data_IF_121194549226
#
_entry.id   IF_121194549226
#
_cell.length_a   1.000
_cell.length_b   1.000
_cell.length_c   1.000
_cell.angle_alpha   90.00
_cell.angle_beta   90.00
_cell.angle_gamma   90.00
#
_symmetry.space_group_name_H-M   'P 1'
#
loop_
_entity.id
_entity.type
_entity.pdbx_description
1 polymer ?
#
# COMPACT_ATOMS: atom_id res chain seq x y z
N UNK A 1 -6.92 6.96 -22.87
CA UNK A 1 -5.54 7.45 -22.53
C UNK A 1 -5.20 6.17 -21.67
N UNK A 2 -3.91 5.59 -21.99
CA UNK A 2 -3.40 4.45 -21.01
C UNK A 2 -2.95 5.24 -20.04
N UNK A 3 -3.14 4.99 -18.61
CA UNK A 3 -2.23 5.31 -17.39
C UNK A 3 -1.33 4.60 -16.99
N UNK A 4 0.05 4.73 -16.89
CA UNK A 4 0.79 3.81 -15.79
C UNK A 4 0.88 3.80 -14.69
N UNK A 5 1.04 2.71 -14.09
CA UNK A 5 1.25 2.43 -13.04
C UNK A 5 2.13 1.22 -12.53
N UNK A 6 2.19 1.25 -11.31
CA UNK A 6 2.67 0.41 -10.38
C UNK A 6 2.11 -0.51 -9.60
N UNK A 7 1.67 -1.65 -10.13
CA UNK A 7 1.16 -2.78 -9.43
C UNK A 7 1.45 -2.66 -8.13
N UNK A 8 0.44 -2.97 -7.36
CA UNK A 8 0.12 -2.88 -5.57
C UNK A 8 0.44 -4.34 -4.66
N UNK A 9 0.98 -5.16 -5.64
CA UNK A 9 1.13 -6.73 -5.34
C UNK A 9 -0.13 -7.19 -4.90
N UNK A 10 -1.47 -6.87 -5.04
CA UNK A 10 -2.73 -7.22 -4.38
C UNK A 10 -3.63 -7.46 -5.57
N UNK A 11 -3.99 -8.97 -6.27
CA UNK A 11 -4.95 -8.21 -7.66
C UNK A 11 -6.32 -7.41 -7.20
N UNK A 12 -7.05 -7.99 -6.39
CA UNK A 12 -8.50 -7.20 -5.80
C UNK A 12 -7.72 -5.76 -5.38
N UNK A 13 -7.13 -5.28 -5.12
CA UNK A 13 -6.88 -3.84 -5.13
C UNK A 13 -6.29 -3.04 -6.39
N UNK A 14 -5.58 -3.91 -7.01
CA UNK A 14 -5.42 -3.65 -8.47
C UNK A 14 -6.42 -3.17 -9.19
N UNK A 15 -7.20 -4.16 -9.08
CA UNK A 15 -8.70 -4.17 -9.89
C UNK A 15 -9.67 -3.19 -8.84
N UNK A 16 -9.65 -2.83 -7.88
CA UNK A 16 -10.18 -1.74 -7.04
C UNK A 16 -10.10 -0.43 -7.54
N UNK A 17 -8.72 -0.11 -7.71
CA UNK A 17 -8.02 1.41 -8.14
C UNK A 17 -8.45 1.63 -9.73
N UNK A 18 -9.18 0.67 -10.59
CA UNK A 18 -9.58 1.01 -11.27
C UNK A 18 -8.55 0.99 -12.98
N UNK A 19 -7.29 0.59 -12.76
CA UNK A 19 -6.10 1.47 -13.38
C UNK A 19 -5.04 0.21 -13.61
N UNK A 20 -5.30 -0.55 -12.81
CA UNK A 20 -4.20 -1.43 -12.39
C UNK A 20 -3.53 -1.61 -11.38
N UNK A 21 -3.11 -0.62 -10.22
CA UNK A 21 -2.11 -0.43 -9.54
C UNK A 21 -2.04 1.60 -9.27
N UNK A 22 -1.20 1.52 -8.38
CA UNK A 22 -1.15 3.03 -8.44
C UNK A 22 -0.54 3.67 -9.47
N UNK A 23 -1.14 4.72 -10.17
CA UNK A 23 -1.00 5.90 -10.96
C UNK A 23 0.67 6.66 -10.88
N UNK A 24 1.44 6.20 -11.98
CA UNK A 24 2.96 6.75 -12.09
C UNK A 24 2.55 8.43 -11.92
N UNK A 25 3.54 9.65 -11.02
CA UNK A 25 3.60 10.55 -11.49
C UNK A 25 2.72 11.40 -10.85
N UNK A 26 2.09 10.32 -9.40
CA UNK A 26 1.21 10.90 -8.82
C UNK A 26 1.58 10.82 -6.99
N UNK A 27 1.17 11.59 -6.11
CA UNK A 27 1.30 11.43 -4.83
C UNK A 27 0.05 10.05 -4.49
N UNK A 28 0.12 9.07 -3.30
CA UNK A 28 -0.66 8.56 -2.98
C UNK A 28 -0.70 8.64 -1.06
N UNK A 29 -1.64 8.36 -1.15
CA UNK A 29 -1.52 8.39 0.96
C UNK A 29 -2.32 6.96 1.38
N UNK A 30 -1.43 6.44 1.91
CA UNK A 30 -1.84 5.17 2.84
C UNK A 30 -1.69 5.12 4.23
N UNK A 31 -3.16 5.21 5.36
CA UNK A 31 -3.57 5.52 5.92
C UNK A 31 -4.04 4.00 6.90
N UNK A 32 -3.79 4.39 8.57
CA UNK A 32 -4.73 3.47 8.73
C UNK A 32 -4.22 3.78 10.21
N UNK A 33 -4.77 2.46 11.07
CA UNK A 33 -5.09 2.35 12.41
C UNK A 33 -3.27 1.49 12.27
N UNK A 34 -2.86 1.60 13.65
CA UNK A 34 -1.38 0.91 14.15
C UNK A 34 -1.51 -0.74 13.79
N UNK A 35 -0.34 -1.03 12.91
CA UNK A 35 -0.58 -2.50 12.70
C UNK A 35 -1.24 -2.86 11.54
N UNK A 36 -1.99 -1.72 10.90
CA UNK A 36 -3.36 -2.36 9.86
C UNK A 36 -2.19 -3.00 8.59
N UNK A 37 -1.35 -2.97 8.26
CA UNK A 37 -0.57 -3.18 6.97
C UNK A 37 -0.03 -2.00 6.27
N UNK A 38 -0.10 -1.01 6.74
CA UNK A 38 0.32 0.08 5.71
C UNK A 38 1.41 -0.22 5.35
N UNK A 39 2.71 -0.22 6.10
CA UNK A 39 4.01 -0.52 5.79
C UNK A 39 3.76 -1.82 4.68
N UNK A 40 3.65 -2.68 4.85
CA UNK A 40 3.60 -4.08 4.20
C UNK A 40 2.84 -4.09 3.03
N UNK A 41 2.09 -2.85 2.44
CA UNK A 41 1.31 -2.72 1.09
C UNK A 41 2.28 -1.57 0.28
N UNK A 42 2.77 -0.83 1.29
CA UNK A 42 3.86 -0.19 0.56
C UNK A 42 5.36 -0.57 -0.05
N UNK A 43 5.28 -1.71 0.70
CA UNK A 43 6.87 -2.58 0.58
C UNK A 43 6.67 -3.77 -0.79
N UNK A 44 5.47 -3.99 -0.53
CA UNK A 44 4.94 -5.03 -2.18
C UNK A 44 4.68 -3.77 -3.07
N UNK A 45 4.69 -2.45 -3.09
CA UNK A 45 4.49 -1.86 -4.01
C UNK A 45 5.96 -1.37 -4.84
N UNK A 46 7.16 -1.75 -3.47
CA UNK A 46 8.69 -1.41 -4.12
C UNK A 46 8.91 -2.36 -4.79
N UNK A 47 8.84 -3.95 -4.31
CA UNK A 47 8.97 -4.63 -5.18
C UNK A 47 8.70 -4.75 -6.34
N UNK A 48 7.48 -4.87 -6.59
CA UNK A 48 6.44 -4.47 -7.74
C UNK A 48 7.49 -3.50 -8.63
N UNK A 49 7.72 -2.15 -7.73
CA UNK A 49 8.26 -1.48 -9.07
C UNK A 49 9.75 -1.76 -9.73
N UNK A 50 10.47 -2.75 -7.90
CA UNK A 50 12.01 -3.11 -8.95
C UNK A 50 12.21 -4.59 -9.82
N UNK A 51 10.82 -5.03 -9.90
CA UNK A 51 10.38 -6.39 -10.50
C UNK A 51 10.62 -5.91 -12.05
N UNK A 52 9.72 -4.82 -12.47
CA UNK A 52 10.02 -4.15 -13.71
C UNK A 52 11.22 -3.11 -13.81
N UNK A 53 12.14 -3.45 -13.07
CA UNK A 53 13.00 -2.65 -13.36
C UNK A 53 13.15 -1.55 -12.94
N UNK A 54 12.41 -0.79 -12.06
CA UNK A 54 12.56 0.37 -11.89
C UNK A 54 13.21 0.41 -10.21
N UNK A 55 13.66 2.59 -10.00
CA UNK A 55 14.22 2.48 -9.03
C UNK A 55 13.66 2.72 -7.64
N UNK A 56 13.58 2.26 -6.49
CA UNK A 56 13.13 2.58 -5.37
C UNK A 56 13.87 3.11 -4.69
N UNK A 57 13.22 4.06 -3.55
CA UNK A 57 13.68 4.60 -2.75
C UNK A 57 12.63 4.87 -1.09
N UNK A 58 13.44 4.77 0.00
CA UNK A 58 12.19 4.57 1.03
C UNK A 58 13.01 5.44 1.83
N UNK A 59 12.07 6.45 2.64
CA UNK A 59 12.33 7.46 3.42
C UNK A 59 11.74 6.78 5.02
N UNK A 60 12.50 6.35 5.70
CA UNK A 60 12.07 5.92 6.92
C UNK A 60 12.21 6.83 8.34
N UNK A 61 11.20 7.61 8.09
CA UNK A 61 10.98 8.67 9.40
C UNK A 61 10.95 8.04 10.76
N UNK A 62 10.55 6.72 10.50
CA UNK A 62 10.22 6.35 11.76
C UNK A 62 11.45 5.23 12.59
N UNK A 63 12.35 5.49 11.85
CA UNK A 63 13.84 4.45 11.97
C UNK A 63 13.34 3.12 12.28
N UNK A 64 12.17 2.09 11.74
CA UNK A 64 11.75 1.39 12.16
C UNK A 64 11.80 -0.14 10.90
N UNK A 65 12.51 -0.01 9.34
CA UNK A 65 12.16 -0.30 8.05
C UNK A 65 13.10 -2.08 8.61
N UNK A 66 12.57 -2.78 8.15
CA UNK A 66 12.97 -4.30 8.06
C UNK A 66 13.12 -5.40 7.40
N UNK A 67 14.79 -4.70 6.83
CA UNK A 67 15.33 -5.70 5.71
C UNK A 67 15.13 -7.16 5.43
N UNK A 68 14.52 -7.55 6.27
CA UNK A 68 14.45 -9.05 6.51
C UNK A 68 13.18 -9.40 6.01
N UNK A 69 12.27 -8.24 6.70
CA UNK A 69 10.90 -8.73 5.73
C UNK A 69 10.81 -8.31 4.57
N UNK A 70 11.03 -7.06 4.55
CA UNK A 70 10.90 -6.87 3.24
C UNK A 70 11.63 -7.26 2.50
N UNK A 71 12.67 -8.06 2.24
CA UNK A 71 13.15 -8.98 1.27
C UNK A 71 12.72 -10.45 0.78
N UNK A 72 11.46 -10.54 2.22
CA UNK A 72 10.48 -11.94 2.15
C UNK A 72 9.46 -11.70 1.53
N UNK A 73 9.47 -10.25 1.24
CA UNK A 73 8.06 -10.11 0.41
C UNK A 73 8.71 -9.40 -1.41
N UNK A 74 9.72 -9.82 -1.78
CA UNK A 74 10.47 -9.63 -2.82
C UNK A 74 11.38 -7.97 -3.51
N UNK A 75 11.21 -7.78 -1.95
CA UNK A 75 12.37 -6.10 -2.30
C UNK A 75 14.13 -6.88 -2.69
N UNK A 76 14.48 -6.14 -3.62
CA UNK A 76 15.65 -6.18 -3.85
C UNK A 76 16.41 -5.29 -2.56
N UNK A 77 16.62 -5.25 -0.99
CA UNK A 77 17.28 -4.53 -0.44
C UNK A 77 18.23 -4.36 -0.37
N UNK A 78 19.62 -4.70 -1.31
CA UNK A 78 20.64 -3.61 -2.17
C UNK A 78 20.53 -2.79 -2.76
N UNK A 79 19.84 -2.88 -3.60
CA UNK A 79 19.38 -1.93 -4.82
C UNK A 79 18.04 -1.13 -3.99
N UNK A 80 17.84 -1.25 -2.76
CA UNK A 80 16.81 0.41 -2.41
C UNK A 80 17.92 0.85 -1.57
N UNK A 81 17.29 2.73 -2.44
CA UNK A 81 17.99 3.57 -1.40
C UNK A 81 17.10 3.96 -0.20
N UNK A 82 17.81 4.30 0.82
CA UNK A 82 17.17 3.94 2.17
C UNK A 82 17.54 5.14 2.86
N UNK A 83 16.79 6.27 3.72
CA UNK A 83 17.37 7.26 3.99
C UNK A 83 16.45 7.50 5.95
N UNK A 84 17.43 7.43 6.58
CA UNK A 84 16.37 7.81 7.70
C UNK A 84 17.38 9.43 8.16
N UNK A 85 16.41 10.32 8.38
CA UNK A 85 16.11 12.09 8.27
C UNK A 85 16.04 11.68 9.77
N UNK A 86 16.52 13.16 10.66
CA UNK A 86 16.56 13.75 11.71
C UNK A 86 15.31 14.64 11.67
N UNK A 87 14.97 14.74 11.11
CA UNK A 87 13.39 16.03 11.25
C UNK A 87 12.84 15.83 10.02
N UNK A 88 11.32 16.70 9.35
CA UNK A 88 10.67 16.85 8.87
C UNK A 88 11.15 17.57 7.31
N UNK A 89 11.73 18.40 7.92
CA UNK A 89 12.25 18.70 6.38
C UNK A 89 13.42 18.39 5.49
N UNK A 90 14.60 17.58 6.75
CA UNK A 90 14.99 17.28 5.85
C UNK A 90 14.59 15.53 5.43
N UNK A 91 13.44 14.83 5.70
CA UNK A 91 12.71 14.12 4.95
C UNK A 91 12.19 14.68 3.68
N UNK A 92 11.73 15.23 3.47
CA UNK A 92 11.17 15.92 2.49
C UNK A 92 11.68 16.47 1.37
N UNK A 93 12.90 17.47 1.67
CA UNK A 93 13.98 17.85 1.04
C UNK A 93 14.90 16.81 0.71
N UNK A 94 15.07 15.12 1.11
CA UNK A 94 15.41 14.00 0.63
C UNK A 94 14.70 13.90 -0.77
N UNK A 95 13.28 13.74 -0.26
CA UNK A 95 12.46 13.33 -1.39
C UNK A 95 12.11 13.65 -2.32
N UNK A 96 12.45 15.27 -2.46
CA UNK A 96 12.03 16.11 -3.40
C UNK A 96 13.62 16.07 -4.60
N UNK A 97 14.43 15.90 -3.62
CA UNK A 97 16.09 15.79 -4.75
C UNK A 97 15.71 14.57 -5.28
N UNK A 98 15.59 13.40 -4.63
CA UNK A 98 15.30 12.13 -5.53
C UNK A 98 14.21 12.21 -6.55
N UNK A 99 13.45 13.01 -6.57
CA UNK A 99 12.29 12.70 -7.27
C UNK A 99 13.15 13.42 -8.75
N UNK A 100 13.20 14.78 -8.38
CA UNK A 100 13.84 15.63 -9.16
C UNK A 100 15.12 14.74 -9.84
N UNK A 101 15.87 13.60 -9.45
CA UNK A 101 16.66 13.28 -10.16
C UNK A 101 16.36 12.43 -11.30
N UNK A 102 15.06 12.50 -11.35
CA UNK A 102 14.30 11.66 -12.45
C UNK A 102 15.05 9.98 -12.43
N UNK A 103 15.53 9.42 -11.47
CA UNK A 103 16.34 8.15 -10.97
C UNK A 103 15.31 7.12 -10.89
N UNK A 104 14.41 8.03 -10.07
CA UNK A 104 13.39 6.95 -8.70
C UNK A 104 11.74 7.13 -9.75
N UNK A 105 11.39 5.59 -9.64
CA UNK A 105 10.21 5.46 -10.20
C UNK A 105 9.19 5.10 -9.01
N UNK A 106 9.41 4.64 -7.57
CA UNK A 106 8.50 4.74 -6.70
C UNK A 106 9.40 5.50 -5.19
N UNK A 107 8.60 6.13 -4.43
CA UNK A 107 9.47 6.65 -3.23
C UNK A 107 8.37 6.40 -2.12
N UNK A 108 8.93 6.08 -0.74
CA UNK A 108 7.60 5.53 0.46
C UNK A 108 8.07 6.55 1.63
N UNK A 109 7.61 7.28 1.55
CA UNK A 109 7.52 7.90 2.80
C UNK A 109 6.84 7.71 4.14
N UNK A 110 7.71 7.07 5.34
CA UNK A 110 6.84 6.04 6.30
C UNK A 110 7.24 6.89 7.73
N UNK A 111 6.82 7.81 8.51
CA UNK A 111 5.41 7.68 8.28
C UNK A 111 5.31 9.35 8.32
N UNK A 112 4.47 10.02 7.80
CA UNK A 112 3.85 11.39 8.27
C UNK A 112 3.99 11.79 9.68
N UNK A 113 3.56 11.09 10.38
CA UNK A 113 3.36 11.17 12.36
C UNK A 113 4.64 11.23 12.48
N UNK A 114 5.74 10.78 12.06
CA UNK A 114 7.02 10.76 12.44
C UNK A 114 7.79 12.07 11.90
N UNK A 115 7.23 12.75 10.66
CA UNK A 115 8.07 14.34 10.27
C UNK A 115 7.48 15.06 11.06
N UNK A 116 8.63 15.28 12.27
CA UNK A 116 8.60 16.13 13.28
C UNK A 116 9.55 17.74 12.59
N UNK A 117 8.73 18.72 12.42
CA UNK A 117 9.81 19.82 12.08
C UNK A 117 11.19 20.21 12.99
N UNK A 118 11.79 20.65 12.16
CA UNK A 118 12.88 20.63 12.71
C UNK A 118 13.16 21.90 14.20
N UNK A 119 12.29 23.01 14.01
CA UNK A 119 11.73 23.75 15.22
C UNK A 119 11.36 23.00 16.62
N UNK A 120 10.39 22.39 16.13
CA UNK A 120 9.70 21.43 16.75
C UNK A 120 10.77 20.66 18.44
N UNK A 121 11.55 20.25 16.93
CA UNK A 121 12.58 19.45 18.35
C UNK A 121 13.82 19.87 18.59
N UNK A 122 13.60 21.36 18.44
CA UNK A 122 14.80 22.43 18.51
C UNK A 122 14.30 23.36 20.05
N UNK A 123 12.81 23.82 19.91
CA UNK A 123 11.87 24.29 20.50
C UNK A 123 12.06 23.34 22.19
N UNK A 124 11.82 24.68 23.07
CA UNK A 124 11.96 24.25 24.58
C UNK A 124 10.62 23.77 24.78
N UNK A 125 10.52 23.19 26.16
CA UNK A 125 8.98 22.69 26.72
C UNK A 125 8.36 23.66 27.11
N UNK A 126 7.14 23.26 26.24
CA UNK A 126 5.95 24.55 26.40
C UNK A 126 5.97 25.39 25.73
N UNK A 127 6.93 25.11 24.51
CA UNK A 127 6.50 25.90 23.39
C UNK A 127 5.41 25.49 22.49
N UNK A 128 4.77 26.47 21.95
CA UNK A 128 3.12 26.98 21.37
C UNK A 128 3.78 26.23 20.05
N UNK A 129 3.85 24.96 19.25
CA UNK A 129 4.29 24.25 17.87
C UNK A 129 3.08 24.13 17.01
N UNK A 130 1.49 24.44 17.34
CA UNK A 130 0.71 23.99 17.00
C UNK A 130 0.95 24.64 15.45
N UNK A 131 0.27 23.83 14.46
CA UNK A 131 0.87 23.76 13.19
C UNK A 131 1.75 23.35 12.34
N UNK A 132 3.03 23.44 12.94
CA UNK A 132 4.07 23.51 12.14
C UNK A 132 4.22 22.55 11.26
N UNK A 133 3.54 21.25 11.61
CA UNK A 133 4.04 19.95 10.83
C UNK A 133 2.99 19.94 9.61
N UNK A 134 2.13 20.53 9.54
CA UNK A 134 0.49 20.97 8.78
C UNK A 134 0.84 21.98 8.06
N UNK A 135 1.52 22.91 8.44
CA UNK A 135 2.58 23.93 7.69
C UNK A 135 3.66 23.50 6.29
N UNK A 136 4.33 22.35 7.08
CA UNK A 136 5.76 22.07 6.85
C UNK A 136 5.44 21.12 5.46
N UNK A 137 4.07 20.13 5.49
CA UNK A 137 3.26 18.92 4.58
C UNK A 137 2.70 20.35 3.79
N UNK A 138 2.09 20.91 3.51
CA UNK A 138 1.14 22.19 3.12
C UNK A 138 2.48 22.61 1.75
N UNK A 139 3.43 23.03 2.11
CA UNK A 139 5.11 23.78 1.44
C UNK A 139 5.59 22.33 0.43
N UNK A 140 5.43 21.40 1.23
CA UNK A 140 6.64 20.51 0.72
C UNK A 140 5.29 19.77 -0.21
N UNK A 141 3.97 19.57 -0.32
CA UNK A 141 3.36 18.36 -1.19
C UNK A 141 3.11 19.56 -2.33
N UNK A 142 3.30 21.20 -1.87
CA UNK A 142 2.86 21.70 -3.57
C UNK A 142 4.16 21.69 -4.51
N UNK A 143 5.07 21.58 -3.24
CA UNK A 143 6.57 21.37 -4.61
C UNK A 143 6.67 19.63 -4.90
N UNK A 144 6.47 19.11 -4.13
CA UNK A 144 6.26 17.92 -4.56
C UNK A 144 5.37 17.06 -5.62
N UNK A 145 3.98 17.91 -5.73
CA UNK A 145 3.20 17.70 -6.35
C UNK A 145 3.80 17.65 -7.98
N UNK A 146 4.49 18.71 -8.37
CA UNK A 146 4.65 19.36 -9.06
C UNK A 146 5.91 18.29 -9.97
N UNK A 147 6.55 18.01 -9.08
CA UNK A 147 8.11 17.46 -9.08
C UNK A 147 7.58 16.12 -9.79
N UNK A 148 6.68 15.56 -9.06
CA UNK A 148 6.64 13.54 -9.00
C UNK A 148 5.75 13.95 -10.56
N UNK A 149 5.03 14.77 -10.81
CA UNK A 149 4.00 14.85 -12.61
C UNK A 149 4.97 14.66 -13.66
N UNK A 150 6.22 15.86 -13.32
CA UNK A 150 7.47 16.18 -14.29
C UNK A 150 8.10 15.12 -14.30
N UNK A 151 8.86 13.56 -13.25
CA UNK A 151 9.32 12.78 -13.52
C UNK A 151 8.62 11.32 -13.71
N UNK A 152 7.31 11.64 -13.52
CA UNK A 152 6.29 10.03 -13.64
C UNK A 152 6.94 9.40 -12.17
N UNK A 153 7.32 9.71 -11.00
CA UNK A 153 7.98 9.42 -9.86
C UNK A 153 6.29 8.88 -8.84
N UNK A 154 6.32 8.01 -8.49
CA UNK A 154 4.98 7.02 -7.45
C UNK A 154 5.41 7.85 -6.37
N UNK A 155 4.34 8.85 -5.33
CA UNK A 155 4.98 8.93 -4.15
C UNK A 155 4.02 8.62 -3.08
N UNK A 156 4.67 7.51 -2.28
CA UNK A 156 3.83 7.19 -1.31
C UNK A 156 3.64 7.24 0.13
N UNK A 157 2.81 8.50 0.84
CA UNK A 157 3.17 8.79 2.30
C UNK A 157 2.12 7.81 2.78
N UNK A 158 3.03 6.89 3.84
CA UNK A 158 2.08 6.65 4.97
C UNK A 158 1.81 7.08 6.02
N UNK A 159 0.22 6.79 6.78
CA UNK A 159 0.01 8.07 7.57
C UNK A 159 -0.81 7.89 9.05
N UNK A 160 -1.38 7.88 9.46
CA UNK A 160 -1.71 7.43 11.04
C UNK A 160 -2.65 8.06 11.15
N UNK A 161 -4.14 7.05 11.69
CA UNK A 161 -5.38 8.11 11.70
C UNK A 161 -5.09 8.18 13.53
N UNK A 162 -5.52 9.03 13.31
CA UNK A 162 -6.16 10.21 15.11
C UNK A 162 -7.29 9.85 15.72
N UNK A 163 -7.72 10.22 16.86
CA UNK A 163 -9.07 10.61 17.04
C UNK A 163 -8.68 11.67 17.38
N UNK A 164 -9.85 13.13 17.14
CA UNK A 164 -10.36 14.17 17.29
C UNK A 164 -11.02 14.23 18.73
N UNK A 165 -10.35 15.08 19.70
CA UNK A 165 -10.96 14.98 20.72
C UNK A 165 -11.66 15.96 20.79
N UNK A 166 -12.92 15.67 21.59
CA UNK A 166 -14.27 16.44 21.73
C UNK A 166 -15.37 16.61 20.91
N UNK A 167 -15.14 15.70 19.75
CA UNK A 167 -15.85 15.20 18.26
C UNK A 167 -17.17 14.39 18.66
N UNK A 168 -18.41 15.02 19.15
CA UNK A 168 -19.75 14.87 19.31
C UNK A 168 -20.18 14.06 18.19
N UNK A 169 -20.50 14.72 17.05
CA UNK A 169 -21.33 14.38 15.96
C UNK A 169 -20.12 13.99 14.20
N UNK A 170 -20.74 13.15 14.11
CA UNK A 170 -19.57 12.74 12.50
C UNK A 170 -18.59 11.68 13.33
N UNK A 171 -17.15 11.54 12.45
CA UNK A 171 -16.08 11.08 12.17
C UNK A 171 -14.96 11.95 12.86
N UNK A 172 -15.15 11.19 14.55
CA UNK A 172 -13.88 11.51 15.40
C UNK A 172 -12.23 11.34 14.81
N UNK A 173 -12.08 10.27 13.63
CA UNK A 173 -11.15 9.57 13.18
C UNK A 173 -10.65 11.06 12.29
N UNK A 174 -8.77 11.17 12.44
CA UNK A 174 -8.25 12.11 11.65
C UNK A 174 -7.00 11.72 11.02
N UNK A 175 -6.90 11.57 10.03
CA UNK A 175 -4.85 11.67 9.23
C UNK A 175 -4.37 12.71 10.06
N UNK A 176 -2.77 12.64 10.45
CA UNK A 176 -1.79 13.34 10.89
C UNK A 176 -0.99 14.35 10.01
N UNK A 177 -0.59 15.23 10.61
CA UNK A 177 -0.42 16.12 8.74
C UNK A 177 -1.08 17.66 8.31
N UNK A 178 -2.31 17.87 9.60
CA UNK A 178 -3.30 18.38 8.17
C UNK A 178 -3.86 18.21 7.05
N UNK A 179 -4.66 18.63 6.00
CA UNK A 179 -4.88 18.38 5.44
C UNK A 179 -4.59 18.89 3.91
N UNK A 180 -3.35 18.97 4.34
CA UNK A 180 -2.34 18.82 2.85
C UNK A 180 -2.61 17.64 1.95
N UNK A 181 -2.32 16.15 2.47
CA UNK A 181 -2.38 15.21 1.67
C UNK A 181 -3.59 14.63 0.90
N UNK A 182 -4.78 15.12 1.68
CA UNK A 182 -6.21 15.16 1.33
C UNK A 182 -6.69 15.73 0.40
N UNK A 183 -5.95 17.12 0.23
CA UNK A 183 -6.01 17.45 -1.35
C UNK A 183 -4.57 17.34 -2.38
N UNK A 184 -3.99 17.37 -2.12
CA UNK A 184 -2.56 17.21 -3.26
C UNK A 184 -2.71 15.57 -3.61
N UNK A 185 -2.99 14.49 -2.67
CA UNK A 185 -3.08 13.02 -2.98
C UNK A 185 -4.09 12.58 -4.10
N UNK A 186 -3.74 12.20 -5.15
CA UNK A 186 -4.30 11.31 -5.99
C UNK A 186 -5.30 10.27 -5.98
N UNK A 187 -4.98 9.48 -4.89
CA UNK A 187 -5.51 8.14 -4.29
C UNK A 187 -5.24 8.30 -2.84
N UNK A 188 -5.86 8.24 -2.63
CA UNK A 188 -6.19 8.04 -0.88
C UNK A 188 -6.40 6.41 -0.46
N UNK A 189 -6.03 5.33 0.35
CA UNK A 189 -6.33 4.26 0.81
C UNK A 189 -6.64 4.04 2.15
N UNK A 190 -7.63 3.57 2.35
CA UNK A 190 -8.08 3.34 4.18
C UNK A 190 -7.84 2.20 4.49
N UNK A 191 -6.51 1.26 5.10
CA UNK A 191 -6.16 -0.08 5.19
C UNK A 191 -6.64 -0.29 6.43
N UNK A 192 -7.39 -1.30 7.12
CA UNK A 192 -7.53 -1.61 8.31
C UNK A 192 -7.98 -3.34 8.14
N UNK A 193 -7.06 -3.98 9.00
CA UNK A 193 -7.56 -5.33 10.06
C UNK A 193 -8.56 -5.35 10.02
N UNK A 194 -9.25 -7.10 9.71
CA UNK A 194 -10.43 -7.06 10.26
C UNK A 194 -10.57 -8.10 11.71
N UNK A 195 -10.22 -9.72 10.91
CA UNK A 195 -10.16 -10.67 11.72
C UNK A 195 -8.81 -11.44 11.72
N UNK A 196 -8.60 -11.79 12.65
CA UNK A 196 -7.35 -12.65 13.24
C UNK A 196 -7.43 -14.04 12.05
N UNK A 197 -6.03 -14.33 11.08
CA UNK A 197 -6.06 -15.82 11.19
C UNK A 197 -5.21 -16.64 12.19
N UNK A 198 -6.04 -17.92 12.07
CA UNK A 198 -5.25 -18.59 13.00
C UNK A 198 -4.98 -20.25 12.87
N UNK A 199 -3.53 -20.68 13.01
CA UNK A 199 -3.77 -22.02 12.79
C UNK A 199 -3.83 -22.87 14.17
N UNK A 200 -4.67 -23.28 14.38
CA UNK A 200 -4.85 -24.02 15.91
C UNK A 200 -5.05 -22.42 16.96
N UNK A 201 -4.63 -22.21 17.75
CA UNK A 201 -4.77 -21.14 18.53
C UNK A 201 -3.37 -20.11 18.38
N UNK A 202 -2.36 -20.54 17.71
CA UNK A 202 -1.56 -19.51 16.76
C UNK A 202 -2.59 -19.03 15.26
N UNK A 203 -2.30 -17.17 16.06
CA UNK A 203 -2.27 -16.10 15.20
C UNK A 203 -1.10 -16.00 13.62
N UNK A 204 -1.70 -16.39 12.86
CA UNK A 204 -0.52 -16.60 11.68
C UNK A 204 -0.74 -15.24 10.34
N UNK A 205 -1.95 -13.99 10.62
CA UNK A 205 -1.92 -13.40 9.55
C UNK A 205 -3.55 -12.50 10.22
N UNK A 206 -3.94 -11.69 9.13
CA UNK A 206 -4.94 -10.95 9.17
C UNK A 206 -5.65 -11.13 8.06
N UNK A 207 -7.07 -11.05 8.15
CA UNK A 207 -7.49 -10.34 7.06
C UNK A 207 -7.64 -8.64 6.94
N UNK A 208 -7.17 -8.59 5.46
CA UNK A 208 -7.55 -6.96 5.80
C UNK A 208 -8.46 -6.51 4.47
N UNK A 209 -9.28 -5.01 5.11
CA UNK A 209 -9.76 -4.24 3.97
C UNK A 209 -9.16 -2.74 3.37
N UNK A 210 -9.25 -2.82 1.90
CA UNK A 210 -8.66 -1.55 1.80
C UNK A 210 -9.84 -0.76 0.86
N UNK A 211 -10.18 0.35 1.33
CA UNK A 211 -11.27 1.09 0.74
C UNK A 211 -10.21 2.45 0.10
N UNK A 212 -10.61 2.73 -1.23
CA UNK A 212 -10.30 3.41 -1.92
C UNK A 212 -10.95 4.83 -1.98
N UNK A 213 -10.81 5.38 -0.82
CA UNK A 213 -11.56 7.00 -0.83
C UNK A 213 -11.45 8.08 -1.35
N UNK A 214 -10.35 8.55 -1.97
CA UNK A 214 -10.18 9.37 -3.21
C UNK A 214 -9.51 8.54 -3.93
N UNK A 215 -9.96 8.95 -5.32
CA UNK A 215 -9.34 8.08 -6.94
C UNK A 215 -9.96 8.93 -7.77
N UNK A 216 -8.68 10.04 -8.31
CA UNK A 216 -8.30 10.65 -9.31
C UNK A 216 -8.39 10.32 -10.77
N UNK A 217 -8.27 8.91 -10.83
CA UNK A 217 -7.96 8.02 -12.06
C UNK A 217 -8.71 7.31 -12.34
N UNK A 218 -9.52 6.85 -11.62
CA UNK A 218 -10.93 6.06 -11.74
C UNK A 218 -12.28 6.32 -11.07
N UNK A 219 -13.47 5.63 -10.44
CA UNK A 219 -14.51 5.64 -9.57
C UNK A 219 -14.14 5.49 -8.40
N UNK A 220 -14.37 6.12 -7.20
CA UNK A 220 -14.05 6.00 -5.89
C UNK A 220 -14.65 5.43 -5.29
N UNK A 221 -14.41 4.77 -4.07
CA UNK A 221 -15.14 4.16 -3.09
C UNK A 221 -14.54 2.65 -3.14
N UNK A 222 -14.54 1.80 -4.38
CA UNK A 222 -14.43 0.53 -4.39
C UNK A 222 -13.15 -0.04 -2.98
N UNK A 223 -13.62 -1.17 -3.20
CA UNK A 223 -12.93 -1.52 -1.84
C UNK A 223 -12.01 -3.28 -2.39
N UNK A 224 -11.24 -3.48 -1.44
CA UNK A 224 -10.21 -4.41 -1.69
C UNK A 224 -10.65 -5.34 -0.45
N UNK A 225 -9.85 -6.68 -0.28
CA UNK A 225 -9.82 -7.61 0.63
C UNK A 225 -9.01 -8.75 0.19
N UNK A 226 -7.88 -9.16 1.06
CA UNK A 226 -7.03 -9.83 1.06
C UNK A 226 -6.34 -9.73 2.19
N UNK A 227 -5.70 -11.82 2.55
CA UNK A 227 -5.31 -11.77 3.99
C UNK A 227 -3.46 -10.98 3.87
N UNK A 228 -3.44 -10.45 4.87
CA UNK A 228 -1.78 -10.43 5.13
C UNK A 228 -1.38 -11.41 6.04
N UNK A 229 -0.08 -12.25 5.63
CA UNK A 229 0.40 -13.76 6.63
C UNK A 229 1.54 -13.09 7.00
N UNK A 230 1.85 -13.15 8.44
CA UNK A 230 3.04 -12.66 9.13
C UNK A 230 3.65 -13.29 8.59
N UNK A 231 5.27 -12.79 8.36
CA UNK A 231 6.52 -12.63 7.81
C UNK A 231 6.07 -12.69 6.11
N UNK A 232 5.14 -13.16 5.60
CA UNK A 232 5.16 -13.32 4.28
C UNK A 232 4.17 -12.48 3.48
N UNK A 233 3.82 -11.21 3.94
CA UNK A 233 3.14 -10.27 3.39
C UNK A 233 1.55 -11.18 2.65
N UNK A 234 1.19 -10.07 1.33
CA UNK A 234 0.19 -10.18 0.93
C UNK A 234 -0.42 -11.61 0.56
N UNK A 235 -1.14 -12.53 0.80
CA UNK A 235 -1.55 -13.62 0.24
C UNK A 235 -2.02 -13.86 -1.28
N UNK A 236 -1.33 -13.90 -2.21
CA UNK A 236 -1.85 -13.85 -3.61
C UNK A 236 -1.96 -15.31 -3.91
N UNK A 237 -1.85 -16.52 -3.67
CA UNK A 237 -2.75 -17.45 -3.45
C UNK A 237 -4.09 -17.56 -2.91
N UNK A 238 -4.32 -17.25 -1.49
CA UNK A 238 -5.39 -16.73 -1.24
C UNK A 238 -6.44 -15.92 -2.25
N UNK A 239 -5.88 -15.06 -2.94
CA UNK A 239 -6.73 -13.93 -3.83
C UNK A 239 -7.44 -14.90 -4.75
N UNK A 240 -6.10 -15.01 -5.55
CA UNK A 240 -6.64 -16.40 -6.49
C UNK A 240 -7.55 -17.09 -6.05
N UNK A 241 -7.44 -18.12 -5.11
CA UNK A 241 -8.67 -19.31 -4.82
C UNK A 241 -9.99 -18.16 -4.53
N UNK A 242 -9.83 -16.96 -3.89
CA UNK A 242 -11.19 -16.66 -3.53
C UNK A 242 -11.68 -15.73 -4.74
N UNK A 243 -10.79 -15.20 -5.61
CA UNK A 243 -11.60 -14.41 -6.60
C UNK A 243 -11.84 -15.39 -7.78
N UNK A 244 -11.36 -15.95 -7.79
CA UNK A 244 -11.39 -17.68 -8.94
C UNK A 244 -12.67 -18.32 -8.66
N UNK A 245 -12.87 -18.76 -7.38
CA UNK A 245 -14.27 -18.83 -7.04
C UNK A 245 -15.27 -18.34 -7.22
N UNK A 246 -15.18 -16.98 -7.02
CA UNK A 246 -16.26 -15.87 -7.15
C UNK A 246 -16.70 -15.17 -8.85
N UNK A 247 -15.41 -15.25 -9.57
CA UNK A 247 -15.68 -15.10 -10.53
C UNK A 247 -16.03 -16.55 -11.42
N UNK A 248 -16.58 -17.68 -10.93
CA UNK A 248 -16.71 -18.99 -11.76
C UNK A 248 -15.80 -19.40 -11.85
N UNK A 249 -14.46 -19.16 -11.66
CA UNK A 249 -13.43 -19.79 -12.68
C UNK A 249 -12.74 -21.04 -12.02
N UNK A 250 -12.74 -20.97 -11.07
CA UNK A 250 -12.67 -22.11 -9.71
C UNK A 250 -13.90 -22.33 -9.01
N UNK A 251 -14.40 -23.72 -9.36
CA UNK A 251 -15.43 -24.53 -8.75
C UNK A 251 -15.21 -24.56 -7.61
N UNK A 252 -16.06 -24.15 -6.48
CA UNK A 252 -16.36 -24.97 -5.37
C UNK A 252 -17.42 -25.37 -4.93
N UNK A 253 -16.88 -27.18 -4.79
CA UNK A 253 -17.92 -27.97 -4.55
C UNK A 253 -17.91 -28.37 -3.31
N UNK A 254 -19.01 -28.37 -2.47
CA UNK A 254 -18.69 -28.25 -0.33
C UNK A 254 -17.12 -27.68 -0.02
N UNK A 255 -16.18 -28.39 0.24
CA UNK A 255 -14.98 -28.38 0.79
C UNK A 255 -13.69 -28.54 -0.53
N UNK A 256 -14.26 -28.99 -1.46
CA UNK A 256 -13.59 -28.99 -3.38
C UNK A 256 -13.32 -28.03 -3.74
N UNK A 257 -12.09 -27.91 -4.16
CA UNK A 257 -11.74 -26.45 -5.07
C UNK A 257 -11.57 -27.16 -6.43
N UNK A 258 -12.17 -26.67 -7.42
CA UNK A 258 -11.89 -28.02 -9.07
C UNK A 258 -10.91 -26.49 -9.94
N UNK A 259 -10.60 -26.62 -11.16
CA UNK A 259 -10.24 -25.78 -11.96
C UNK A 259 -10.45 -26.76 -13.20
N UNK A 260 -11.07 -26.52 -14.15
CA UNK A 260 -10.72 -27.20 -15.49
C UNK A 260 -11.22 -28.39 -15.27
N UNK A 261 -12.76 -29.17 -14.54
CA UNK A 261 -12.89 -30.28 -14.43
C UNK A 261 -11.46 -31.26 -13.18
N UNK A 262 -10.81 -30.85 -12.82
CA UNK A 262 -9.82 -31.06 -12.66
C UNK A 262 -9.71 -30.75 -10.88
N UNK A 263 -10.26 -31.61 -9.72
CA UNK A 263 -10.00 -31.17 -7.94
C UNK A 263 -8.49 -30.16 -8.15
N UNK A 264 -8.84 -29.46 -7.54
CA UNK A 264 -7.31 -28.86 -7.07
C UNK A 264 -6.81 -29.52 -5.92
N UNK A 265 -8.00 -28.90 -4.77
CA UNK A 265 -7.87 -29.90 -3.19
C UNK A 265 -8.97 -29.07 -2.52
N UNK A 266 -9.20 -30.13 -1.19
CA UNK A 266 -10.46 -30.15 -0.12
C UNK A 266 -9.75 -29.16 0.81
N UNK A 267 -10.60 -28.01 0.73
CA UNK A 267 -10.46 -27.22 1.70
C UNK A 267 -9.38 -26.21 1.77
N UNK A 268 -9.71 -24.72 2.14
CA UNK A 268 -9.09 -23.44 1.61
C UNK A 268 -7.30 -23.32 1.28
N UNK A 269 -6.86 -23.82 2.73
CA UNK A 269 -5.13 -24.16 3.13
C UNK A 269 -4.74 -24.76 1.86
N UNK A 270 -5.07 -26.52 1.35
CA UNK A 270 -4.65 -27.24 0.59
C UNK A 270 -5.04 -26.67 -0.81
N UNK A 271 -5.57 -25.63 -0.82
CA UNK A 271 -6.07 -24.90 -2.12
C UNK A 271 -4.94 -23.74 -2.37
N UNK A 272 -4.54 -23.50 -1.66
CA UNK A 272 -3.96 -22.13 -1.50
C UNK A 272 -2.15 -22.86 -1.32
N UNK A 273 -1.94 -24.05 -1.09
CA UNK A 273 -0.94 -24.77 -1.14
C UNK A 273 -0.19 -24.97 -2.65
N UNK A 274 -1.48 -25.68 -3.00
CA UNK A 274 -1.48 -26.07 -4.86
C UNK A 274 -1.11 -25.35 -5.82
N UNK A 275 -1.48 -23.59 -5.32
CA UNK A 275 -1.75 -22.89 -5.94
C UNK A 275 0.34 -22.24 -5.67
N UNK A 276 0.72 -22.05 -4.43
CA UNK A 276 2.30 -21.82 -3.86
C UNK A 276 2.76 -23.09 -4.67
N UNK A 277 2.73 -24.23 -4.87
CA UNK A 277 3.68 -24.90 -5.32
C UNK A 277 3.59 -25.41 -6.88
N UNK A 278 2.67 -24.49 -7.70
CA UNK A 278 2.37 -24.56 -8.98
C UNK A 278 2.29 -22.90 -9.54
N UNK A 279 3.46 -22.37 -9.75
CA UNK A 279 3.60 -21.51 -10.17
C UNK A 279 2.98 -21.20 -11.79
N UNK A 280 3.42 -22.21 -12.72
CA UNK A 280 2.14 -22.03 -13.58
C UNK A 280 0.70 -22.01 -13.77
N UNK A 281 0.30 -22.95 -12.82
CA UNK A 281 -1.33 -22.79 -12.57
C UNK A 281 -1.81 -21.16 -11.97
N UNK A 282 -1.15 -20.64 -11.22
CA UNK A 282 -1.38 -19.45 -10.47
C UNK A 282 -0.94 -18.33 -11.70
N UNK A 283 -0.33 -18.39 -12.38
CA UNK A 283 -0.02 -17.29 -13.48
C UNK A 283 -0.95 -17.78 -14.28
N UNK A 284 -2.04 -18.98 -14.90
CA UNK A 284 -2.79 -19.19 -15.97
C UNK A 284 -4.66 -18.56 -15.36
N UNK A 285 -4.43 -18.56 -13.57
CA UNK A 285 -5.58 -18.37 -12.89
C UNK A 285 -5.71 -16.96 -12.85
N UNK A 286 -4.10 -15.98 -12.79
CA UNK A 286 -4.49 -14.86 -12.82
C UNK A 286 -4.53 -14.41 -13.92
N UNK A 287 -4.20 -14.32 -15.24
CA UNK A 287 -4.89 -14.01 -16.30
C UNK A 287 -5.76 -14.63 -16.47
N UNK A 288 -6.52 -15.40 -16.35
CA UNK A 288 -8.10 -15.78 -16.32
C UNK A 288 -8.88 -14.52 -15.45
N UNK A 289 -8.20 -14.72 -14.41
CA UNK A 289 -9.11 -13.44 -13.26
C UNK A 289 -8.94 -12.08 -13.85
N UNK A 290 -7.64 -11.52 -14.06
CA UNK A 290 -7.63 -10.35 -14.59
C UNK A 290 -8.93 -10.00 -16.13
N UNK A 291 -8.49 -11.09 -17.21
CA UNK A 291 -9.77 -11.14 -17.79
C UNK A 291 -10.96 -10.83 -17.56
N UNK A 292 -11.57 -11.42 -16.60
CA UNK A 292 -12.48 -11.44 -16.02
C UNK A 292 -12.91 -10.08 -15.45
N UNK A 293 -12.52 -9.61 -14.59
CA UNK A 293 -12.05 -8.27 -14.19
C UNK A 293 -12.75 -7.31 -14.82
N UNK A 294 -11.74 -7.23 -16.02
CA UNK A 294 -11.91 -6.02 -17.31
C UNK A 294 -13.10 -6.28 -18.35
N UNK A 295 -13.92 -7.31 -18.01
CA UNK A 295 -15.02 -6.92 -18.29
C UNK A 295 -15.95 -6.10 -18.16
N UNK A 296 -15.82 -5.92 -16.96
CA UNK A 296 -17.05 -4.86 -15.71
C UNK A 296 -16.53 -3.70 -16.17
N UNK A 297 -15.64 -2.96 -16.68
CA UNK A 297 -15.10 -1.61 -17.44
C UNK A 297 -15.60 -1.34 -18.02
#
# INVERSE_FOLDING_TARGET
>A
ENIEVIPTGSIALDNALGVGGYPKGRIIEIYGPESSGKTTLAIHAIAEAQKAGGIAAFIDAEHAFDRFYAAKLGVDVDNLLISQPDNGEQALEIAEQLIRSSAIDIIVVDSVAALTPKAEIEGDMGDNKVGLQARLMSQALRKLTAAVSKTRTTCIFINQLREKIGVMFGNPETTTGGNALKFYASVRLDIRGSQAIKNGDEVIGKQTKVKVVKNKVAPPFRRAEFDIMFGEGISRAGEIIDLGAELGIIKKSGSWFSYNETKIAQGRDAAKQVILDNPELAEELEGLIFAELRKDK
#
